data_IF_106446101694
#
_entry.id   IF_106446101694
#
_cell.length_a   1.000
_cell.length_b   1.000
_cell.length_c   1.000
_cell.angle_alpha   90.00
_cell.angle_beta   90.00
_cell.angle_gamma   90.00
#
_symmetry.space_group_name_H-M   'P 1'
#
loop_
_entity.id
_entity.type
_entity.pdbx_description
1 polymer ?
#
# COMPACT_ATOMS: atom_id res chain seq x y z
N UNK A 1 14.65 -14.23 -9.20
CA UNK A 1 14.42 -12.58 -9.01
C UNK A 1 13.59 -12.14 -8.22
N UNK A 2 12.09 -12.87 -7.63
CA UNK A 2 11.51 -13.07 -7.10
C UNK A 2 10.87 -12.82 -5.57
N UNK A 3 11.88 -13.74 -5.12
CA UNK A 3 12.18 -13.59 -3.85
C UNK A 3 12.31 -11.79 -2.86
N UNK A 4 13.40 -11.53 -3.56
CA UNK A 4 14.00 -9.86 -3.36
C UNK A 4 12.56 -9.17 -3.26
N UNK A 5 11.68 -9.07 -4.20
CA UNK A 5 10.14 -8.07 -4.60
C UNK A 5 9.35 -8.65 -3.37
N UNK A 6 8.87 -9.71 -3.00
CA UNK A 6 7.83 -10.07 -1.72
C UNK A 6 8.83 -9.28 -0.49
N UNK A 7 9.91 -9.60 0.04
CA UNK A 7 10.88 -9.37 0.94
C UNK A 7 10.42 -7.87 1.11
N UNK A 8 10.35 -7.01 -0.23
CA UNK A 8 10.42 -5.53 0.26
C UNK A 8 9.08 -4.78 0.43
N UNK A 9 7.93 -5.78 0.90
CA UNK A 9 6.56 -5.33 0.74
C UNK A 9 6.51 -5.66 2.42
N UNK A 10 6.73 -6.40 3.26
CA UNK A 10 7.00 -7.01 4.70
C UNK A 10 8.23 -5.41 4.88
N UNK A 11 8.71 -5.63 4.90
CA UNK A 11 9.90 -4.59 5.00
C UNK A 11 9.37 -3.18 4.39
N UNK A 12 8.49 -2.86 3.80
CA UNK A 12 8.13 -1.47 3.28
C UNK A 12 7.98 -0.16 4.65
N UNK A 13 7.25 -1.31 5.60
CA UNK A 13 6.58 -0.84 6.87
C UNK A 13 8.06 0.05 7.12
N UNK A 14 9.63 -0.98 7.87
CA UNK A 14 10.62 -0.71 8.10
C UNK A 14 11.44 0.22 7.96
N UNK A 15 11.56 -0.11 6.16
CA UNK A 15 12.31 1.34 5.43
C UNK A 15 11.26 2.48 5.01
N UNK A 16 10.27 2.83 5.33
CA UNK A 16 9.70 4.01 5.03
C UNK A 16 9.11 4.66 6.34
N UNK A 17 9.15 3.93 7.21
CA UNK A 17 8.64 4.56 8.59
C UNK A 17 7.65 4.63 8.68
N UNK A 18 6.87 4.11 7.17
CA UNK A 18 5.17 4.31 7.04
C UNK A 18 4.27 3.19 7.80
N UNK A 19 3.36 3.60 8.76
CA UNK A 19 1.70 2.14 9.22
C UNK A 19 1.25 2.32 7.95
N UNK A 20 0.52 0.90 7.95
CA UNK A 20 -0.07 0.21 7.16
C UNK A 20 -1.73 0.74 7.50
N UNK A 21 -2.18 1.22 6.68
CA UNK A 21 -3.56 1.45 7.88
C UNK A 21 -4.88 1.34 7.02
N UNK A 22 -4.47 0.51 5.92
CA UNK A 22 -5.96 -0.12 4.94
C UNK A 22 -5.32 -1.27 3.88
N UNK A 23 -6.13 -2.15 3.89
CA UNK A 23 -5.85 -3.13 3.19
C UNK A 23 -7.18 -3.94 2.64
N UNK A 24 -7.24 -3.64 1.22
CA UNK A 24 -8.25 -4.55 0.59
C UNK A 24 -7.97 -5.00 -0.67
N UNK A 25 -8.58 -6.52 -0.44
CA UNK A 25 -7.92 -7.44 -1.39
C UNK A 25 -9.03 -7.79 -2.55
N UNK A 26 -8.55 -7.96 -3.62
CA UNK A 26 -9.51 -8.22 -4.91
C UNK A 26 -9.33 -9.18 -5.18
N UNK A 27 -9.96 -10.12 -6.82
CA UNK A 27 -9.55 -11.41 -7.23
C UNK A 27 -7.82 -11.57 -7.53
N UNK A 28 -7.45 -10.97 -7.67
CA UNK A 28 -6.13 -10.97 -8.62
C UNK A 28 -5.08 -9.90 -7.76
N UNK A 29 -5.43 -8.94 -7.09
CA UNK A 29 -4.59 -7.23 -6.57
C UNK A 29 -5.32 -7.23 -5.16
N UNK A 30 -4.02 -6.64 -4.70
CA UNK A 30 -4.44 -6.07 -3.24
C UNK A 30 -3.74 -4.54 -3.31
N UNK A 31 -5.25 -4.01 -3.04
CA UNK A 31 -4.38 -2.50 -2.50
C UNK A 31 -4.08 -2.38 -0.99
N UNK A 32 -3.08 -1.53 -0.83
CA UNK A 32 -2.88 -1.25 0.27
C UNK A 32 -2.85 0.30 0.62
N UNK A 33 -3.14 0.96 1.77
CA UNK A 33 -2.33 2.39 1.91
C UNK A 33 -1.79 2.59 3.65
N UNK A 34 -0.53 3.13 2.99
CA UNK A 34 0.34 3.26 4.06
C UNK A 34 0.27 4.86 4.48
N UNK A 35 0.44 5.58 5.67
CA UNK A 35 0.74 6.54 5.83
C UNK A 35 1.51 6.85 7.14
N UNK A 36 2.58 7.83 6.33
CA UNK A 36 3.66 8.07 7.57
C UNK A 36 3.54 9.36 8.42
N UNK A 37 3.44 9.37 9.44
CA UNK A 37 3.10 9.82 10.73
C UNK A 37 4.08 11.41 10.80
N UNK A 38 5.62 10.97 10.29
CA UNK A 38 6.07 12.38 10.51
C UNK A 38 5.65 13.18 9.10
N UNK A 39 6.09 12.75 8.40
CA UNK A 39 5.73 13.39 6.66
C UNK A 39 4.40 13.84 6.24
N UNK A 40 3.41 13.47 7.46
CA UNK A 40 1.62 13.28 7.05
C UNK A 40 1.69 12.91 5.40
N UNK A 41 1.82 12.28 4.91
CA UNK A 41 2.18 11.25 3.35
C UNK A 41 1.71 10.08 3.49
N UNK A 42 0.19 9.80 2.54
CA UNK A 42 -0.07 8.73 2.24
C UNK A 42 0.44 8.67 1.16
N UNK A 43 0.75 7.09 0.84
CA UNK A 43 0.87 6.06 -0.12
C UNK A 43 0.09 5.02 -0.34
N UNK A 44 -0.26 4.92 -1.61
CA UNK A 44 -1.40 3.66 -2.18
C UNK A 44 -0.13 2.59 -3.18
N UNK A 45 0.12 1.32 -2.39
CA UNK A 45 0.37 0.39 -3.24
C UNK A 45 -1.13 -0.77 -3.57
N UNK A 46 -0.25 -1.06 -4.70
CA UNK A 46 -0.96 -2.14 -5.74
C UNK A 46 -0.36 -3.43 -5.98
N UNK A 47 -0.28 -4.29 -5.59
CA UNK A 47 0.28 -5.15 -5.51
C UNK A 47 -0.54 -6.99 -5.87
N UNK A 48 0.26 -7.69 -6.77
CA UNK A 48 -0.74 -8.98 -6.88
C UNK A 48 -0.52 -10.01 -5.93
N UNK A 49 -1.07 -10.73 -6.29
CA UNK A 49 -1.21 -12.10 -5.99
C UNK A 49 0.06 -13.18 -5.29
N UNK A 50 1.14 -12.68 -5.93
CA UNK A 50 2.46 -12.97 -6.01
C UNK A 50 3.51 -11.79 -4.50
N UNK A 51 2.47 -10.87 -4.28
CA UNK A 51 2.75 -9.98 -3.76
C UNK A 51 4.03 -9.14 -4.41
N UNK A 52 4.05 -8.93 -5.82
CA UNK A 52 4.59 -8.29 -6.21
C UNK A 52 4.00 -6.78 -6.53
N UNK A 53 4.88 -6.01 -6.27
CA UNK A 53 4.65 -4.04 -6.37
C UNK A 53 4.22 -4.09 -7.63
N UNK A 54 3.06 -3.32 -7.86
CA UNK A 54 2.74 -3.19 -9.09
C UNK A 54 2.46 -1.45 -9.58
N UNK A 55 2.54 -1.37 -8.12
CA UNK A 55 2.00 0.18 -7.86
C UNK A 55 2.21 1.29 -6.76
N UNK A 56 3.01 2.06 -6.98
CA UNK A 56 3.86 2.67 -5.58
C UNK A 56 3.07 4.41 -6.21
N UNK A 57 2.36 4.91 -5.60
CA UNK A 57 1.33 6.48 -5.98
C UNK A 57 1.60 7.23 -4.47
N UNK A 58 2.38 8.22 -4.21
CA UNK A 58 1.92 9.09 -3.67
C UNK A 58 0.03 9.80 -3.55
N UNK A 59 -0.86 9.64 -2.79
CA UNK A 59 -2.02 10.53 -2.81
C UNK A 59 -2.39 11.34 -1.75
N UNK A 60 -3.32 12.23 -1.57
CA UNK A 60 -4.00 12.87 -1.06
C UNK A 60 -4.17 12.08 0.32
N UNK A 61 -4.91 12.92 1.28
CA UNK A 61 -5.68 12.55 2.54
C UNK A 61 -6.97 12.15 1.93
N UNK A 62 -7.76 13.06 1.53
CA UNK A 62 -8.69 12.94 0.99
C UNK A 62 -9.19 12.03 -0.45
N UNK A 63 -8.35 11.42 -0.49
CA UNK A 63 -8.16 10.63 -1.54
C UNK A 63 -8.23 9.13 -1.05
N UNK A 64 -6.93 9.01 -0.32
CA UNK A 64 -7.12 7.67 0.81
C UNK A 64 -8.07 7.53 1.21
N UNK A 65 -9.02 8.74 2.01
CA UNK A 65 -10.08 8.50 2.57
C UNK A 65 -11.39 8.06 1.66
N UNK A 66 -11.30 8.49 0.42
CA UNK A 66 -12.13 7.65 -0.77
C UNK A 66 -12.05 6.74 -0.97
N UNK A 67 -11.18 6.47 -1.08
CA UNK A 67 -10.63 4.74 -1.65
C UNK A 67 -11.36 3.83 -0.30
N UNK A 68 -11.00 4.44 1.18
CA UNK A 68 -11.07 3.60 2.23
C UNK A 68 -12.48 3.31 2.36
N UNK A 69 -13.50 4.37 2.01
CA UNK A 69 -15.33 4.47 1.80
C UNK A 69 -15.68 3.98 1.14
N UNK A 70 -15.04 3.60 -0.49
CA UNK A 70 -15.70 3.14 -1.56
C UNK A 70 -16.27 1.70 -0.98
N UNK A 71 -17.84 2.04 -1.05
CA UNK A 71 -18.34 0.25 -1.12
C UNK A 71 -18.59 -0.40 -2.16
N UNK A 72 -18.28 -1.32 -2.30
CA UNK A 72 -18.73 -2.14 -3.27
C UNK A 72 -19.85 -3.37 -3.16
#
# INVERSE_FOLDING_TARGET
>A
MEKLKKIKIELYNLKTKARKIFKRGYEDLTMLIYYHDLKNQFRLLIINANNLLLLEKEITRAEAFRIMNTRS
#
